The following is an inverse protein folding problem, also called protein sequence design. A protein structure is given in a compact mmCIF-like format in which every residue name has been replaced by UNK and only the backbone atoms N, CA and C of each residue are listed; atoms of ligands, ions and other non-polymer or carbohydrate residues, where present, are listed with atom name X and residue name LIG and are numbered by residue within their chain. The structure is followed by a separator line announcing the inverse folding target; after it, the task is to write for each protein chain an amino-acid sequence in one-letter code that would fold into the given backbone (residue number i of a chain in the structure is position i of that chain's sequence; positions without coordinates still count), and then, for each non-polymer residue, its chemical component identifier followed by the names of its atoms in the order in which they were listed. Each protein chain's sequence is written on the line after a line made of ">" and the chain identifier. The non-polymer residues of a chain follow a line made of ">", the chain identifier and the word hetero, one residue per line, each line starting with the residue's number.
data_IF_054603011439
#
_entry.id   IF_054603011439
#
_cell.length_a   1.000
_cell.length_b   1.000
_cell.length_c   1.000
_cell.angle_alpha   90.00
_cell.angle_beta   90.00
_cell.angle_gamma   90.00
#
_symmetry.space_group_name_H-M   'P 1'
#
loop_
_entity.id
_entity.type
_entity.pdbx_description
1 polymer ?
#
# COMPACT_ATOMS: atom_id res chain seq x y z
N UNK A 1 -13.17 -26.19 5.20
CA UNK A 1 -12.84 -25.13 6.42
C UNK A 1 -12.42 -24.07 5.11
N UNK A 2 -13.30 -22.83 5.41
CA UNK A 2 -12.95 -21.74 4.54
C UNK A 2 -11.75 -21.19 4.85
N UNK A 3 -10.74 -20.48 3.40
CA UNK A 3 -9.82 -19.46 3.62
C UNK A 3 -10.20 -18.31 4.32
N UNK A 4 -10.11 -17.96 5.71
CA UNK A 4 -9.88 -16.75 6.19
C UNK A 4 -8.69 -16.17 6.71
N UNK A 5 -9.01 -14.66 6.37
CA UNK A 5 -7.49 -14.05 6.24
C UNK A 5 -8.00 -12.66 7.17
N UNK A 6 -8.04 -12.40 8.42
CA UNK A 6 -7.92 -11.36 8.91
C UNK A 6 -6.19 -10.37 8.45
N UNK A 7 -7.11 -9.06 8.00
CA UNK A 7 -5.88 -7.95 8.04
C UNK A 7 -5.71 -7.18 8.99
N UNK A 8 -4.69 -6.57 10.07
CA UNK A 8 -4.87 -5.63 11.02
C UNK A 8 -3.75 -4.71 10.58
N UNK A 9 -4.24 -3.43 10.22
CA UNK A 9 -3.10 -2.57 10.17
C UNK A 9 -2.72 -1.87 11.46
N UNK A 10 -1.40 -1.44 11.53
CA UNK A 10 -1.02 -1.23 12.97
C UNK A 10 -0.99 0.35 12.89
N UNK A 11 -1.50 0.79 13.67
CA UNK A 11 -1.93 2.36 14.53
C UNK A 11 -1.66 2.64 15.92
N UNK A 12 -1.84 3.92 16.11
CA UNK A 12 -1.34 4.13 17.26
C UNK A 12 -2.37 3.78 18.55
N UNK A 13 -3.44 3.20 18.22
CA UNK A 13 -4.95 2.39 18.88
C UNK A 13 -4.15 0.97 19.21
N UNK A 14 -3.59 0.46 18.52
CA UNK A 14 -3.12 -1.20 18.67
C UNK A 14 -2.01 -1.65 18.82
N UNK A 15 -0.55 -0.82 18.30
CA UNK A 15 0.71 -1.02 18.18
C UNK A 15 1.14 -2.02 19.24
N UNK A 16 0.28 -1.65 20.41
CA UNK A 16 0.79 -2.27 21.83
C UNK A 16 0.36 -3.49 21.91
N UNK A 17 -0.70 -4.01 21.12
CA UNK A 17 -1.34 -5.62 21.31
C UNK A 17 -1.50 -6.03 20.02
N UNK A 18 -0.62 -6.14 19.11
CA UNK A 18 -0.76 -6.90 18.27
C UNK A 18 -0.21 -8.44 18.26
N UNK A 19 0.44 -9.02 19.30
CA UNK A 19 0.85 -10.38 19.39
C UNK A 19 -0.82 -10.42 20.21
N UNK A 20 -1.57 -9.88 21.13
CA UNK A 20 -2.91 -10.29 21.36
C UNK A 20 -3.81 -10.88 20.41
N UNK A 21 -3.71 -9.97 19.41
CA UNK A 21 -4.45 -9.52 18.39
C UNK A 21 -4.31 -11.18 17.46
N UNK A 22 -2.87 -11.39 17.52
CA UNK A 22 -2.71 -12.56 16.51
C UNK A 22 -3.18 -13.72 17.15
N UNK A 23 -2.98 -13.91 18.79
CA UNK A 23 -3.43 -14.89 19.37
C UNK A 23 -5.04 -15.36 19.63
N UNK A 24 -5.65 -14.06 19.20
CA UNK A 24 -7.69 -13.95 19.13
C UNK A 24 -7.68 -14.78 17.97
N UNK A 25 -7.27 -14.85 16.66
CA UNK A 25 -7.11 -15.51 15.56
C UNK A 25 -7.01 -16.22 14.85
N UNK A 26 -5.41 -16.67 15.95
CA UNK A 26 -4.20 -17.98 15.15
C UNK A 26 -5.46 -18.96 15.17
N UNK A 27 -5.91 -19.59 15.51
CA UNK A 27 -6.83 -20.65 15.57
C UNK A 27 -7.92 -21.30 14.85
N UNK A 28 -8.22 -20.13 13.56
CA UNK A 28 -9.48 -19.92 12.90
C UNK A 28 -9.44 -19.33 11.72
N UNK A 29 -7.46 -18.92 11.46
CA UNK A 29 -7.45 -18.43 10.07
C UNK A 29 -5.75 -19.04 9.71
N UNK A 30 -5.86 -18.64 8.60
CA UNK A 30 -4.58 -19.47 7.82
C UNK A 30 -3.48 -18.13 7.48
N UNK A 31 -3.64 -17.05 6.99
CA UNK A 31 -2.71 -16.34 7.29
C UNK A 31 -3.22 -14.88 7.82
N UNK A 32 -1.99 -13.95 8.05
CA UNK A 32 -2.45 -13.15 9.07
C UNK A 32 -1.64 -11.71 8.35
N UNK A 33 -1.83 -11.01 7.26
CA UNK A 33 -1.26 -9.66 7.06
C UNK A 33 -1.16 -8.76 8.10
N UNK A 34 -0.13 -8.28 8.43
CA UNK A 34 0.38 -6.73 9.55
C UNK A 34 0.61 -5.83 8.47
N UNK A 35 -0.27 -4.60 8.34
CA UNK A 35 0.42 -3.77 7.52
C UNK A 35 1.20 -2.55 8.33
N UNK A 36 2.02 -2.37 8.08
CA UNK A 36 2.66 -0.95 8.80
C UNK A 36 1.78 0.02 8.62
N UNK A 37 1.18 0.53 7.75
CA UNK A 37 -0.05 1.44 8.45
C UNK A 37 0.35 2.38 6.58
N UNK A 38 -0.11 2.75 5.50
CA UNK A 38 -0.53 3.56 4.70
C UNK A 38 -0.80 4.87 4.72
N UNK A 39 0.07 5.75 4.64
CA UNK A 39 0.53 7.15 5.29
C UNK A 39 1.18 7.81 4.38
N UNK A 40 0.71 8.98 4.23
CA UNK A 40 1.50 9.93 3.77
C UNK A 40 2.03 11.26 4.90
N UNK A 41 3.27 12.08 4.38
CA UNK A 41 3.08 13.75 4.82
C UNK A 41 2.57 14.48 4.28
N UNK A 42 2.06 15.55 4.97
CA UNK A 42 1.85 16.51 4.17
C UNK A 42 2.74 17.34 2.94
N UNK A 43 3.77 17.26 3.53
CA UNK A 43 5.38 17.22 2.44
C UNK A 43 5.19 16.33 1.12
N UNK A 44 5.50 15.08 1.17
CA UNK A 44 4.97 13.96 0.31
C UNK A 44 3.81 13.88 -0.67
N UNK A 45 2.49 14.75 -0.24
CA UNK A 45 1.72 14.80 -0.55
C UNK A 45 1.53 16.01 -1.42
N UNK A 46 2.35 17.14 -1.31
CA UNK A 46 2.47 17.92 -1.60
C UNK A 46 3.66 18.31 -3.30
N UNK A 47 4.76 17.45 -2.91
CA UNK A 47 5.51 16.73 -4.14
C UNK A 47 5.07 15.94 -5.11
N UNK A 48 3.87 14.79 -4.28
CA UNK A 48 3.52 13.97 -5.62
C UNK A 48 2.78 14.76 -6.46
N UNK A 49 1.95 15.66 -5.95
CA UNK A 49 1.09 16.99 -6.76
C UNK A 49 1.52 17.37 -8.06
N UNK A 50 2.76 17.71 -7.44
CA UNK A 50 4.14 18.99 -8.04
C UNK A 50 4.21 17.49 -9.06
N UNK A 51 4.79 16.46 -9.10
CA UNK A 51 5.13 15.14 -9.92
C UNK A 51 4.22 14.68 -10.89
N UNK A 52 3.12 14.76 -10.07
CA UNK A 52 1.70 14.11 -10.82
C UNK A 52 1.55 14.92 -11.79
N UNK A 53 1.11 16.84 -11.49
CA UNK A 53 0.88 17.54 -12.28
C UNK A 53 2.07 17.73 -13.42
N UNK A 54 3.21 17.49 -13.49
CA UNK A 54 4.16 18.00 -14.42
C UNK A 54 3.89 16.38 -15.34
N UNK A 55 3.60 15.46 -14.63
CA UNK A 55 3.49 14.00 -15.75
C UNK A 55 2.82 14.08 -16.56
N UNK A 56 1.35 14.29 -15.72
CA UNK A 56 0.19 13.93 -16.29
C UNK A 56 -0.61 15.33 -17.13
N UNK A 57 -0.45 16.38 -16.66
CA UNK A 57 -1.33 17.88 -16.87
C UNK A 57 -1.92 18.07 -16.20
N UNK A 58 -2.28 17.36 -14.96
CA UNK A 58 -3.11 17.88 -13.64
C UNK A 58 -3.49 17.43 -12.58
N UNK A 59 -3.48 18.18 -11.09
CA UNK A 59 -3.18 17.73 -10.13
C UNK A 59 -4.35 16.74 -9.60
N UNK A 60 -3.41 15.30 -8.87
CA UNK A 60 -4.38 14.32 -7.99
C UNK A 60 -5.00 15.12 -6.76
N UNK A 61 -5.62 14.52 -7.07
CA UNK A 61 -6.57 14.58 -5.27
C UNK A 61 -7.04 13.81 -4.26
N UNK A 62 -7.32 12.38 -4.76
CA UNK A 62 -7.43 10.90 -3.86
C UNK A 62 -6.02 11.29 -2.79
N UNK A 63 -5.04 11.17 -3.44
CA UNK A 63 -3.86 10.57 -2.73
C UNK A 63 -3.82 11.29 -0.97
N UNK A 64 -4.93 12.92 -1.01
CA UNK A 64 -4.99 13.43 0.15
C UNK A 64 -5.52 12.52 1.08
N UNK A 65 -6.55 11.23 0.77
CA UNK A 65 -7.12 10.42 1.53
C UNK A 65 -5.89 9.56 2.33
N UNK A 66 -4.88 9.38 1.99
CA UNK A 66 -3.84 8.93 3.27
C UNK A 66 -2.98 9.97 4.40
N UNK A 67 -3.59 11.09 4.22
CA UNK A 67 -2.85 12.28 5.22
C UNK A 67 -3.72 11.32 6.45
N UNK A 68 -3.41 10.82 7.21
CA UNK A 68 -3.75 10.30 8.31
C UNK A 68 -2.99 10.10 9.46
N UNK A 69 -3.42 10.45 11.03
CA UNK A 69 -2.85 10.88 12.04
C UNK A 69 -3.20 9.52 12.97
N UNK A 70 -3.68 8.76 12.45
CA UNK A 70 -3.71 7.13 13.38
C UNK A 70 -2.12 6.65 13.23
N UNK A 71 -1.02 7.05 12.58
CA UNK A 71 0.30 6.67 12.30
C UNK A 71 1.15 7.15 13.26
N UNK A 72 0.61 8.71 13.45
CA UNK A 72 1.72 9.74 14.47
C UNK A 72 1.22 8.56 15.65
N UNK A 73 3.04 8.73 16.79
CA UNK A 73 2.60 8.17 17.82
C UNK A 73 2.60 6.78 17.88
N UNK A 74 2.98 5.91 16.98
CA UNK A 74 3.19 4.77 16.95
C UNK A 74 5.13 4.80 17.26
N UNK A 75 5.13 3.67 18.45
CA UNK A 75 7.07 3.54 18.63
C UNK A 75 7.06 2.27 18.26
N UNK A 76 8.05 2.86 17.08
CA UNK A 76 8.73 1.81 16.78
C UNK A 76 9.84 0.59 17.72
N UNK A 77 9.89 0.76 18.71
CA UNK A 77 10.63 -0.22 19.55
C UNK A 77 9.19 -1.23 20.44
N UNK A 78 8.03 -0.36 20.68
CA UNK A 78 7.46 -1.46 20.92
C UNK A 78 7.00 -2.24 19.37
N UNK A 79 6.70 -1.94 18.78
CA UNK A 79 5.91 -2.17 17.02
C UNK A 79 7.51 -3.52 17.03
N UNK A 80 8.56 -3.27 17.23
CA UNK A 80 9.37 -4.36 16.93
C UNK A 80 9.26 -5.64 18.21
N UNK A 81 9.35 -5.60 19.14
CA UNK A 81 8.78 -6.48 20.39
C UNK A 81 7.59 -7.18 20.04
N UNK A 82 6.50 -6.60 19.68
CA UNK A 82 5.54 -7.24 19.10
C UNK A 82 5.96 -7.81 18.11
N UNK A 83 6.23 -7.60 16.83
CA UNK A 83 6.53 -8.31 15.05
C UNK A 83 7.55 -9.14 16.34
N UNK A 84 8.53 -9.23 17.08
CA UNK A 84 9.38 -9.94 17.71
C UNK A 84 8.35 -11.41 18.22
N UNK A 85 7.63 -10.90 18.88
CA UNK A 85 6.42 -12.22 19.49
C UNK A 85 5.77 -12.69 18.64
N UNK A 86 4.87 -12.31 18.34
CA UNK A 86 4.18 -13.14 16.54
C UNK A 86 5.54 -14.05 16.14
N UNK A 87 6.36 -13.64 15.46
CA UNK A 87 7.24 -14.28 14.22
C UNK A 87 7.94 -15.46 15.47
N UNK A 88 7.89 -15.06 16.87
CA UNK A 88 8.33 -16.38 17.75
C UNK A 88 7.13 -17.42 18.17
N UNK A 89 5.93 -16.98 18.57
CA UNK A 89 5.22 -17.78 18.86
C UNK A 89 4.17 -18.36 18.16
N UNK A 90 4.40 -17.97 16.35
CA UNK A 90 3.27 -18.46 15.39
C UNK A 90 4.54 -19.03 14.45
N UNK A 91 5.81 -19.74 14.80
CA UNK A 91 6.56 -20.53 13.80
C UNK A 91 5.92 -22.13 13.19
N UNK A 92 4.77 -22.65 14.18
CA UNK A 92 4.72 -24.00 13.90
C UNK A 92 2.76 -23.25 14.13
N UNK A 93 2.27 -22.89 13.61
CA UNK A 93 0.50 -22.59 14.11
C UNK A 93 0.09 -22.61 12.78
N UNK A 94 -0.99 -22.68 12.56
CA UNK A 94 -1.95 -22.79 11.18
C UNK A 94 -2.05 -21.04 10.86
N UNK A 95 -2.15 -20.15 11.47
CA UNK A 95 -2.06 -19.14 11.21
C UNK A 95 -0.77 -18.21 10.50
N UNK A 96 -0.57 -18.06 9.66
CA UNK A 96 1.03 -17.72 9.52
C UNK A 96 0.83 -15.94 9.80
N UNK A 97 1.94 -15.40 9.80
CA UNK A 97 1.74 -14.19 10.35
C UNK A 97 2.70 -13.69 9.01
N UNK A 98 2.46 -12.19 7.99
CA UNK A 98 3.06 -11.82 7.55
C UNK A 98 3.12 -10.04 7.30
N UNK A 99 4.12 -9.64 7.19
CA UNK A 99 4.45 -8.24 7.35
C UNK A 99 4.60 -7.53 6.33
N UNK A 100 4.15 -6.80 6.21
CA UNK A 100 4.35 -5.59 4.65
C UNK A 100 4.42 -4.67 5.68
N UNK A 101 5.70 -3.62 4.71
CA UNK A 101 6.67 -4.54 4.00
C UNK A 101 7.34 -5.47 5.11
N UNK A 102 8.37 -6.30 4.50
CA UNK A 102 8.86 -7.25 5.29
C UNK A 102 9.99 -6.66 5.97
N UNK A 103 9.15 -6.14 6.89
CA UNK A 103 10.58 -4.80 7.72
C UNK A 103 10.13 -5.60 9.30
N UNK A 104 11.30 -6.18 9.79
CA UNK A 104 11.39 -6.75 11.37
C UNK A 104 11.85 -5.89 12.37
N UNK A 105 12.64 -5.55 12.03
CA UNK A 105 14.20 -4.52 13.43
C UNK A 105 13.63 -3.59 13.81
N UNK A 106 13.79 -2.85 14.67
CA UNK A 106 13.16 -1.50 15.31
C UNK A 106 13.85 -0.57 14.37
N UNK A 107 15.48 -0.59 13.89
CA UNK A 107 15.66 0.53 12.85
C UNK A 107 14.68 0.51 11.81
N UNK A 108 14.54 -0.81 11.28
CA UNK A 108 13.97 -0.25 9.81
C UNK A 108 12.57 -0.15 9.93
N UNK A 109 11.57 -0.25 11.32
CA UNK A 109 10.39 0.03 11.43
C UNK A 109 10.30 1.67 11.48
N UNK A 110 11.58 2.15 12.45
CA UNK A 110 11.58 3.28 12.72
C UNK A 110 11.90 4.44 11.49
N UNK A 111 12.60 3.36 10.71
CA UNK A 111 13.14 4.22 9.16
C UNK A 111 11.54 4.47 8.40
N UNK A 112 10.51 3.24 8.37
CA UNK A 112 9.47 3.49 7.69
C UNK A 112 8.88 4.07 8.34
N UNK A 113 8.45 4.85 9.58
CA UNK A 113 7.76 5.35 10.34
C UNK A 113 8.10 7.12 9.73
N UNK A 114 9.60 7.25 9.82
CA UNK A 114 10.04 8.46 10.18
C UNK A 114 10.39 9.09 8.22
N UNK A 115 10.56 8.00 7.45
CA UNK A 115 11.69 8.19 5.89
C UNK A 115 10.42 7.86 4.95
N UNK A 116 9.87 8.82 4.68
CA UNK A 116 8.56 8.74 3.61
C UNK A 116 9.24 8.51 2.13
N UNK A 117 10.34 9.07 1.89
CA UNK A 117 11.10 8.41 0.39
C UNK A 117 11.87 7.38 0.59
N UNK A 118 11.83 6.57 1.23
CA UNK A 118 12.02 5.48 1.06
C UNK A 118 10.87 4.03 0.64
N UNK A 119 11.43 3.26 -0.43
CA UNK A 119 11.03 2.84 -1.33
C UNK A 119 10.80 1.39 -0.98
N UNK A 120 11.09 1.01 0.47
CA UNK A 120 11.62 -0.61 1.51
C UNK A 120 12.16 -1.73 0.00
N UNK A 121 12.81 -1.10 -0.82
CA UNK A 121 13.80 -1.91 -1.90
C UNK A 121 12.97 -2.47 -2.96
N UNK A 122 11.87 -0.98 -3.26
CA UNK A 122 10.61 -1.45 -4.33
C UNK A 122 11.12 -0.09 -5.17
N UNK A 123 12.05 -0.52 -6.34
CA UNK A 123 12.42 0.84 -7.07
C UNK A 123 11.22 0.77 -8.26
N UNK A 124 10.50 -0.48 -8.82
CA UNK A 124 9.58 0.23 -10.03
C UNK A 124 8.09 -1.06 -9.08
N UNK A 125 6.70 0.13 -10.27
CA UNK A 125 5.94 -0.70 -9.91
C UNK A 125 5.19 -1.47 -10.56
N UNK A 126 5.19 -2.76 -10.77
CA UNK A 126 4.76 -3.79 -11.94
C UNK A 126 3.20 -4.19 -11.69
N UNK A 127 2.46 -3.88 -11.08
CA UNK A 127 1.10 -3.84 -11.23
C UNK A 127 0.29 -3.09 -12.38
N UNK A 128 0.86 -2.41 -13.13
CA UNK A 128 0.42 -1.58 -14.01
C UNK A 128 0.36 -1.81 -15.27
N UNK A 129 1.32 -2.49 -15.52
CA UNK A 129 0.91 -3.89 -16.34
C UNK A 129 0.42 -5.12 -16.72
N UNK A 130 -0.06 -5.12 -15.18
CA UNK A 130 -1.02 -6.78 -14.75
C UNK A 130 -2.12 -6.66 -14.59
N UNK A 131 -2.51 -5.58 -14.33
CA UNK A 131 -4.09 -4.68 -13.70
C UNK A 131 -4.12 -3.62 -14.05
N UNK A 132 -5.91 -3.58 -14.12
CA UNK A 132 -6.79 -2.70 -14.50
C UNK A 132 -8.00 -2.57 -13.40
N UNK A 133 -8.31 -1.20 -12.61
CA UNK A 133 -9.18 -0.75 -12.25
C UNK A 133 -10.42 -0.48 -12.76
N UNK A 134 -11.36 -1.33 -12.43
CA UNK A 134 -13.12 -0.65 -13.17
C UNK A 134 -13.67 -0.08 -11.71
N UNK A 135 -14.01 1.44 -12.25
CA UNK A 135 -14.93 2.02 -11.14
C UNK A 135 -16.47 1.60 -11.45
N UNK A 136 -17.21 1.35 -10.17
CA UNK A 136 -19.08 0.52 -10.92
C UNK A 136 -19.49 1.53 -12.24
N UNK A 137 -19.13 2.75 -12.39
CA UNK A 137 -19.49 3.63 -13.47
C UNK A 137 -18.92 3.19 -14.95
N UNK A 138 -18.45 2.14 -15.03
CA UNK A 138 -17.06 1.74 -15.64
C UNK A 138 -15.88 2.43 -15.92
N UNK A 139 -15.59 3.19 -15.44
CA UNK A 139 -14.16 4.20 -15.76
C UNK A 139 -12.85 3.21 -15.46
N UNK A 140 -11.98 3.20 -16.18
CA UNK A 140 -11.18 2.50 -16.05
C UNK A 140 -9.84 2.61 -15.80
N UNK A 141 -8.68 3.06 -15.01
CA UNK A 141 -7.63 3.51 -14.39
C UNK A 141 -6.35 2.34 -13.99
N UNK A 142 -5.82 2.99 -14.56
CA UNK A 142 -4.25 1.95 -14.11
C UNK A 142 -4.17 1.73 -12.62
N UNK A 143 -4.50 2.25 -11.85
CA UNK A 143 -3.67 2.00 -10.11
C UNK A 143 -4.97 2.63 -9.21
N UNK A 144 -5.03 1.29 -8.15
CA UNK A 144 -6.15 1.51 -7.49
C UNK A 144 -5.92 2.87 -6.59
N UNK A 145 -4.66 3.47 -7.17
CA UNK A 145 -4.45 4.72 -5.56
C UNK A 145 -4.99 5.85 -6.70
N UNK A 146 -4.71 6.04 -7.89
CA UNK A 146 -5.14 6.89 -8.77
C UNK A 146 -6.06 6.98 -9.56
N UNK A 147 -7.67 6.66 -9.01
CA UNK A 147 -8.81 6.67 -9.58
C UNK A 147 -9.14 7.89 -10.44
N UNK A 148 -8.21 9.17 -9.94
CA UNK A 148 -8.26 10.57 -10.62
C UNK A 148 -7.80 10.46 -11.60
N UNK A 149 -6.94 9.50 -12.59
CA UNK A 149 -6.33 9.29 -13.74
C UNK A 149 -7.40 8.21 -14.45
N UNK A 150 -8.98 8.98 -15.08
CA UNK A 150 -9.57 8.35 -15.48
C UNK A 150 -8.80 8.14 -17.20
N UNK A 151 -8.41 6.41 -17.60
CA UNK A 151 -7.74 6.20 -18.82
C UNK A 151 -9.06 5.73 -19.66
N UNK A 152 -10.06 5.87 -19.25
CA UNK A 152 -11.24 5.70 -20.52
C UNK A 152 -12.42 4.78 -19.88
N UNK A 153 -13.29 4.46 -20.52
CA UNK A 153 -14.87 3.46 -20.16
C UNK A 153 -14.66 2.67 -20.25
N UNK A 154 -15.14 1.73 -19.51
CA UNK A 154 -15.16 0.00 -20.54
C UNK A 154 -16.95 -0.45 -21.06
N UNK A 155 -17.71 1.11 -20.55
CA UNK A 155 -19.55 0.87 -21.17
C UNK A 155 -19.52 1.53 -22.22
N UNK A 156 -18.29 2.34 -22.81
CA UNK A 156 -18.36 2.76 -24.14
C UNK A 156 -17.57 2.51 -25.02
N UNK A 157 -16.54 2.09 -24.89
CA UNK A 157 -14.99 1.04 -25.10
C UNK A 157 -14.33 -0.07 -24.73
N UNK A 158 -14.08 -0.43 -25.83
CA UNK A 158 -13.60 -2.21 -25.06
C UNK A 158 -12.74 -2.15 -24.56
N UNK A 159 -12.84 -2.73 -23.65
CA UNK A 159 -11.46 -3.30 -22.69
C UNK A 159 -10.36 -2.91 -22.93
N UNK A 160 -9.96 -3.50 -23.92
CA UNK A 160 -8.31 -3.80 -24.53
C UNK A 160 -8.11 -2.71 -25.28
N UNK A 161 -9.03 -1.48 -25.85
CA UNK A 161 -8.72 -0.66 -26.81
C UNK A 161 -8.42 0.27 -25.65
N UNK A 162 -9.20 0.37 -24.52
CA UNK A 162 -8.33 1.20 -23.54
C UNK A 162 -7.42 1.17 -22.65
N UNK A 163 -7.28 -0.37 -22.35
CA UNK A 163 -5.64 -0.87 -21.50
C UNK A 163 -4.65 -0.42 -23.07
N UNK A 164 -4.58 -0.57 -23.87
CA UNK A 164 -3.48 0.11 -25.14
C UNK A 164 -3.82 1.59 -25.67
N UNK A 165 -4.80 1.76 -25.10
CA UNK A 165 -4.58 3.35 -25.35
C UNK A 165 -3.94 4.52 -25.35
N UNK A 166 -3.91 5.18 -25.27
CA UNK A 166 -2.62 6.56 -25.09
C UNK A 166 -2.73 6.99 -23.97
N UNK A 167 -4.19 6.77 -22.73
CA UNK A 167 -3.88 7.16 -21.31
C UNK A 167 -3.13 6.39 -20.72
N UNK A 168 -3.54 5.19 -20.87
CA UNK A 168 -2.64 4.04 -20.06
C UNK A 168 -1.36 3.79 -20.87
N UNK A 169 -0.98 4.00 -21.97
CA UNK A 169 0.60 3.96 -22.74
C UNK A 169 1.14 5.37 -22.29
N UNK A 170 0.54 6.61 -21.88
CA UNK A 170 1.33 7.41 -21.35
C UNK A 170 1.99 7.28 -19.68
N UNK A 171 0.71 6.38 -19.23
CA UNK A 171 0.98 6.42 -17.87
C UNK A 171 2.10 5.47 -17.52
N UNK A 172 2.30 3.69 -18.05
CA UNK A 172 3.26 3.26 -17.99
C UNK A 172 4.67 3.88 -18.54
N UNK A 173 4.40 4.76 -19.61
CA UNK A 173 5.52 5.24 -19.50
C UNK A 173 6.51 6.36 -18.97
N UNK A 174 5.54 7.43 -18.50
CA UNK A 174 5.91 7.97 -17.28
C UNK A 174 6.04 7.09 -15.54
N UNK A 175 5.60 6.33 -15.28
CA UNK A 175 5.96 5.35 -14.59
C UNK A 175 7.63 4.56 -14.70
N UNK A 176 8.42 4.81 -15.87
CA UNK A 176 9.55 4.65 -16.14
C UNK A 176 10.28 5.51 -15.85
N UNK A 177 9.64 6.99 -15.25
CA UNK A 177 10.71 7.87 -14.58
C UNK A 177 11.11 7.66 -13.23
N UNK A 178 10.69 6.27 -12.47
CA UNK A 178 10.44 5.90 -11.28
C UNK A 178 9.25 6.00 -10.51
N UNK A 179 9.54 5.85 -8.96
CA UNK A 179 7.99 6.06 -8.33
C UNK A 179 7.64 7.13 -7.94
N UNK A 180 6.32 7.67 -7.77
CA UNK A 180 5.82 8.91 -7.46
C UNK A 180 5.69 9.04 -6.07
N UNK A 181 6.06 10.01 -5.56
CA UNK A 181 5.86 10.22 -4.04
C UNK A 181 4.95 9.60 -3.08
N UNK A 182 4.08 9.50 -3.43
CA UNK A 182 2.83 8.57 -2.81
C UNK A 182 3.19 6.87 -3.26
N UNK A 183 3.83 6.47 -3.95
CA UNK A 183 3.89 5.27 -3.95
C UNK A 183 4.80 4.19 -3.54
N UNK A 184 5.69 4.86 -2.80
CA UNK A 184 6.57 4.31 -1.73
C UNK A 184 5.88 3.82 -0.21
N UNK A 185 4.51 4.00 -0.32
CA UNK A 185 3.33 3.76 0.64
C UNK A 185 2.48 2.84 0.17
N UNK A 186 2.19 2.44 -1.19
CA UNK A 186 1.62 1.94 -1.67
C UNK A 186 1.96 0.09 -1.37
N UNK A 187 0.24 -0.08 -0.82
CA UNK A 187 0.17 -1.60 -0.32
C UNK A 187 0.82 -2.19 -2.28
N UNK A 188 -0.12 -2.52 -2.74
CA UNK A 188 0.36 -2.92 -3.96
C UNK A 188 1.68 -2.72 -4.95
N UNK A 189 2.51 -1.94 -4.27
CA UNK A 189 3.92 -1.84 -4.05
C UNK A 189 4.65 -3.23 -3.53
N UNK A 190 3.92 -3.45 -2.28
CA UNK A 190 4.90 -4.18 -1.23
C UNK A 190 4.02 -5.59 -1.13
N UNK A 191 2.92 -5.77 -2.16
CA UNK A 191 2.12 -6.96 -1.40
C UNK A 191 1.59 -8.06 -2.55
N UNK A 192 2.76 -7.70 -3.99
CA UNK A 192 2.21 -8.51 -4.69
C UNK A 192 3.47 -10.17 -4.53
#
# INVERSE_FOLDING_TARGET
>A
MPFVVPITVISNYNYQHLAEIHDLVRDKTQLHPYYYGWFITQERATEHEQVFASRFGHTPVNHTGYLKSCFNDVDPAVVAEQVHNIRTSSSKGPSVPQFIPDIYTEKDIRRYYDDHTWDVGYSSCESIYHVAEISPNGDMTPCRDYQDYVAGNVCTTPFYDVWNGAAFTRFRNEMKKGLMPVCTRCCGLQGF
#
